data_IF_584258354144
#
_entry.id   IF_584258354144
#
_cell.length_a   1.000
_cell.length_b   1.000
_cell.length_c   1.000
_cell.angle_alpha   90.00
_cell.angle_beta   90.00
_cell.angle_gamma   90.00
#
_symmetry.space_group_name_H-M   'P 1'
#
loop_
_entity.id
_entity.type
_entity.pdbx_description
1 polymer ?
#
# COMPACT_ATOMS: atom_id res chain seq x y z
N UNK A 1 -8.50 7.73 -3.64
CA UNK A 1 -9.15 6.77 -3.31
C UNK A 1 -10.90 6.89 -3.74
N UNK A 2 -11.32 6.39 -4.92
CA UNK A 2 -12.51 6.39 -5.14
C UNK A 2 -13.40 5.58 -4.73
N UNK A 3 -13.64 5.69 -3.51
CA UNK A 3 -14.87 4.96 -2.73
C UNK A 3 -16.24 5.05 -3.37
N UNK A 4 -16.19 4.55 -4.42
CA UNK A 4 -17.71 4.24 -5.42
C UNK A 4 -17.84 2.82 -5.46
N UNK A 5 -19.06 2.44 -5.11
CA UNK A 5 -19.64 1.42 -5.83
C UNK A 5 -19.00 -0.14 -5.51
N UNK A 6 -18.98 -0.57 -4.24
CA UNK A 6 -18.80 -1.44 -3.32
C UNK A 6 -19.68 -2.22 -3.29
N UNK A 7 -21.22 -1.49 -3.52
CA UNK A 7 -22.44 -2.50 -3.74
C UNK A 7 -22.93 -1.80 -4.82
N UNK A 8 -23.54 -2.57 -5.65
CA UNK A 8 -24.26 -2.30 -6.62
C UNK A 8 -25.92 -2.76 -6.48
N UNK A 9 -26.88 -1.61 -6.37
CA UNK A 9 -27.65 -2.19 -5.86
C UNK A 9 -29.08 -3.13 -6.62
N UNK A 10 -28.15 -2.25 -8.22
CA UNK A 10 -28.96 -3.40 -9.35
C UNK A 10 -28.81 -4.42 -9.79
N UNK A 11 -27.81 -5.25 -8.91
CA UNK A 11 -27.63 -6.82 -9.17
C UNK A 11 -28.22 -7.66 -8.14
N UNK A 12 -28.88 -7.54 -7.14
CA UNK A 12 -29.92 -7.92 -5.98
C UNK A 12 -31.32 -7.61 -5.83
N UNK A 13 -32.30 -9.09 -6.76
CA UNK A 13 -33.75 -8.98 -6.70
C UNK A 13 -34.24 -8.00 -5.41
N UNK A 14 -35.41 -7.25 -5.25
CA UNK A 14 -35.84 -7.51 -3.68
C UNK A 14 -36.30 -8.56 -2.98
N UNK A 15 -36.16 -9.65 -3.20
CA UNK A 15 -36.66 -11.24 -3.13
C UNK A 15 -35.79 -11.81 -2.67
N UNK A 16 -34.58 -11.19 -2.72
CA UNK A 16 -33.30 -12.07 -1.78
C UNK A 16 -32.50 -11.50 -1.28
N UNK A 17 -33.17 -11.22 0.19
CA UNK A 17 -32.40 -11.09 0.93
C UNK A 17 -31.59 -11.35 2.07
N UNK A 18 -30.75 -13.02 1.51
CA UNK A 18 -29.46 -13.40 1.94
C UNK A 18 -28.63 -12.78 0.98
N UNK A 19 -29.12 -12.49 -0.49
CA UNK A 19 -27.72 -12.15 -1.31
C UNK A 19 -27.39 -10.56 -0.56
N UNK A 20 -28.36 -9.81 -0.91
CA UNK A 20 -28.48 -8.31 -0.53
C UNK A 20 -27.50 -8.65 1.02
N UNK A 21 -27.87 -9.38 2.15
CA UNK A 21 -26.98 -9.39 3.59
C UNK A 21 -25.64 -9.71 2.95
N UNK A 22 -25.38 -10.78 2.10
CA UNK A 22 -24.21 -11.17 1.67
C UNK A 22 -23.22 -10.00 1.32
N UNK A 23 -23.86 -9.15 0.37
CA UNK A 23 -23.30 -8.14 -0.64
C UNK A 23 -22.64 -6.94 0.35
N UNK A 24 -23.47 -6.59 1.78
CA UNK A 24 -23.47 -5.24 2.60
C UNK A 24 -22.22 -6.01 3.70
N UNK A 25 -22.30 -7.31 3.86
CA UNK A 25 -21.17 -8.00 4.94
C UNK A 25 -19.75 -7.87 3.69
N UNK A 26 -20.23 -7.95 3.05
CA UNK A 26 -18.95 -8.48 1.89
C UNK A 26 -18.73 -6.35 1.71
N UNK A 27 -18.82 -5.76 1.19
CA UNK A 27 -18.79 -4.50 1.36
C UNK A 27 -18.25 -3.77 2.36
N UNK A 28 -18.71 -3.94 3.91
CA UNK A 28 -18.37 -3.75 5.00
C UNK A 28 -16.44 -4.54 5.32
N UNK A 29 -16.30 -5.52 4.67
CA UNK A 29 -15.01 -6.04 4.48
C UNK A 29 -14.24 -5.40 3.67
N UNK A 30 -14.81 -5.04 2.67
CA UNK A 30 -14.08 -4.71 1.62
C UNK A 30 -13.22 -2.85 2.32
N UNK A 31 -14.55 -2.41 2.76
CA UNK A 31 -14.45 -1.04 3.63
C UNK A 31 -13.14 -1.54 4.76
N UNK A 32 -13.28 -2.18 5.61
CA UNK A 32 -12.06 -2.17 6.51
C UNK A 32 -11.31 -2.98 5.97
N UNK A 33 -10.68 -3.47 5.47
CA UNK A 33 -9.16 -3.81 4.64
C UNK A 33 -8.89 -2.08 3.89
N UNK A 34 -9.88 -1.68 3.08
CA UNK A 34 -9.27 0.02 2.34
C UNK A 34 -8.72 0.80 3.19
N UNK A 35 -9.47 0.85 4.47
CA UNK A 35 -9.16 1.90 5.62
C UNK A 35 -7.98 1.54 6.03
N UNK A 36 -7.47 0.13 6.27
CA UNK A 36 -6.40 0.03 6.96
C UNK A 36 -5.49 0.06 6.09
N UNK A 37 -5.35 -0.38 4.91
CA UNK A 37 -4.30 0.02 3.74
C UNK A 37 -3.90 1.45 3.84
N UNK A 38 -5.19 2.28 4.03
CA UNK A 38 -5.17 3.80 3.90
C UNK A 38 -4.06 4.31 5.25
N UNK A 39 -4.59 3.53 5.95
CA UNK A 39 -3.83 3.74 7.24
C UNK A 39 -2.56 3.55 7.51
N UNK A 40 -1.94 2.37 6.99
CA UNK A 40 -0.29 1.92 6.69
C UNK A 40 0.26 2.40 5.81
N UNK A 41 -0.71 3.54 4.31
CA UNK A 41 0.17 4.47 3.53
C UNK A 41 0.42 5.16 4.58
N UNK A 42 -0.28 5.73 5.24
CA UNK A 42 -0.24 7.37 6.39
C UNK A 42 0.84 7.11 7.16
N UNK A 43 0.98 6.24 7.65
CA UNK A 43 2.20 5.65 8.64
C UNK A 43 3.01 5.41 8.26
N UNK A 44 3.22 4.56 6.76
CA UNK A 44 4.68 5.01 6.22
C UNK A 44 5.19 6.05 5.72
N UNK A 45 4.05 7.24 5.16
CA UNK A 45 4.33 8.13 4.26
C UNK A 45 5.34 8.85 6.13
N UNK A 46 4.52 8.92 7.02
CA UNK A 46 4.72 9.66 8.19
C UNK A 46 6.24 9.32 8.88
N UNK A 47 6.28 8.24 8.64
CA UNK A 47 7.80 7.18 9.09
C UNK A 47 8.67 7.58 8.18
N UNK A 48 8.77 7.71 6.67
CA UNK A 48 9.59 8.22 5.52
C UNK A 48 9.74 9.91 5.67
N UNK A 49 9.07 10.63 5.90
CA UNK A 49 9.22 12.31 6.26
C UNK A 49 9.91 12.23 7.64
N UNK A 50 10.09 11.51 8.46
CA UNK A 50 10.52 12.02 9.97
C UNK A 50 12.04 11.18 9.73
N UNK A 51 12.36 9.76 8.74
CA UNK A 51 13.60 9.60 8.73
C UNK A 51 14.16 10.37 7.17
N UNK A 52 13.84 10.85 6.90
CA UNK A 52 14.59 12.10 5.78
C UNK A 52 14.33 13.91 6.06
N UNK A 53 15.46 14.13 5.83
CA UNK A 53 15.58 15.68 6.07
C UNK A 53 15.02 16.33 5.05
N UNK A 54 15.10 15.89 3.80
CA UNK A 54 14.17 15.98 2.40
C UNK A 54 14.62 14.62 1.37
N UNK A 55 12.94 14.88 0.68
CA UNK A 55 12.74 13.77 0.12
C UNK A 55 13.74 13.75 -1.28
N UNK A 56 14.39 15.20 -1.99
CA UNK A 56 15.13 14.73 -2.74
C UNK A 56 17.03 14.20 -2.29
N UNK A 57 17.29 14.44 -1.22
CA UNK A 57 18.38 13.80 -0.58
C UNK A 57 18.18 12.26 -0.37
N UNK A 58 17.31 11.49 -0.45
CA UNK A 58 17.34 10.15 -0.97
C UNK A 58 17.86 9.63 -2.18
N UNK A 59 17.11 10.95 -3.36
CA UNK A 59 17.90 10.58 -4.81
C UNK A 59 19.24 10.94 -4.73
N UNK A 60 19.79 11.67 -4.18
CA UNK A 60 21.41 12.03 -3.46
C UNK A 60 22.42 10.94 -3.04
N UNK A 61 21.39 10.27 -2.22
CA UNK A 61 22.26 9.21 -1.06
C UNK A 61 22.46 7.95 -1.92
N UNK A 62 21.12 7.70 -2.23
CA UNK A 62 20.68 6.21 -2.84
C UNK A 62 20.03 6.23 -4.23
N UNK A 63 20.31 7.09 -5.18
CA UNK A 63 19.84 6.56 -6.46
C UNK A 63 18.65 7.90 -6.81
N UNK A 64 17.94 8.24 -7.96
CA UNK A 64 17.20 8.58 -8.52
C UNK A 64 15.86 6.91 -8.55
N UNK A 65 16.33 5.89 -8.44
CA UNK A 65 15.46 4.70 -8.59
C UNK A 65 15.13 4.40 -7.47
N UNK A 66 15.40 4.97 -6.43
CA UNK A 66 15.22 4.38 -4.96
C UNK A 66 13.96 5.48 -4.43
N UNK A 67 14.36 7.10 -5.26
CA UNK A 67 13.00 7.75 -4.91
C UNK A 67 11.96 7.02 -5.96
N UNK A 68 12.25 6.67 -7.07
CA UNK A 68 11.01 5.87 -7.69
C UNK A 68 10.12 5.25 -7.07
N UNK A 69 11.13 3.89 -6.06
CA UNK A 69 11.16 2.79 -5.76
C UNK A 69 9.68 3.22 -4.33
N UNK A 70 10.22 4.05 -3.70
CA UNK A 70 9.24 4.55 -2.84
C UNK A 70 7.90 4.89 -3.24
N UNK A 71 7.77 5.50 -4.43
CA UNK A 71 6.41 6.21 -4.70
C UNK A 71 5.59 5.26 -4.89
N UNK A 72 6.46 4.00 -5.28
CA UNK A 72 5.95 2.98 -6.29
C UNK A 72 5.74 1.91 -4.96
N UNK A 73 6.23 1.21 -3.84
CA UNK A 73 5.89 0.95 -2.45
C UNK A 73 4.63 1.67 -1.73
N UNK A 74 4.75 2.81 -1.52
CA UNK A 74 3.79 3.98 -0.83
C UNK A 74 2.29 3.44 -1.80
N UNK A 75 1.98 3.47 -3.06
CA UNK A 75 0.92 2.43 -3.83
C UNK A 75 0.98 1.08 -3.61
N UNK A 76 2.03 0.13 -3.56
CA UNK A 76 1.50 -1.35 -2.94
C UNK A 76 1.29 -1.18 -2.10
N UNK A 77 1.23 -0.42 -1.15
CA UNK A 77 0.94 -0.91 0.55
C UNK A 77 -0.72 -0.14 -0.23
N UNK A 78 -0.71 1.23 -0.07
CA UNK A 78 -1.99 1.46 -0.83
C UNK A 78 -3.26 0.97 -1.38
N UNK A 79 -2.62 -0.61 -2.36
CA UNK A 79 -3.46 -1.49 -3.44
C UNK A 79 -3.10 -2.41 -2.36
N UNK A 80 -2.62 -3.03 -1.56
CA UNK A 80 -2.38 -4.50 -0.65
C UNK A 80 -1.57 -5.29 -1.50
N UNK A 81 -0.84 -4.65 -2.35
CA UNK A 81 -0.03 -5.29 -3.44
C UNK A 81 1.60 -5.10 -3.38
N UNK A 82 2.50 -6.02 -4.15
CA UNK A 82 3.80 -5.79 -3.49
C UNK A 82 4.54 -4.90 -4.81
N UNK A 83 5.89 -4.37 -4.98
CA UNK A 83 6.61 -3.88 -5.81
C UNK A 83 8.11 -5.43 -6.16
N UNK A 84 8.06 -5.04 -7.56
CA UNK A 84 9.54 -5.77 -7.77
C UNK A 84 10.33 -5.63 -7.95
N UNK A 85 11.87 -5.80 -7.19
CA UNK A 85 13.13 -5.09 -7.57
C UNK A 85 13.97 -6.01 -7.82
N UNK A 86 15.17 -6.08 -8.45
CA UNK A 86 16.27 -6.44 -8.66
C UNK A 86 17.22 -6.65 -7.19
N UNK A 87 17.90 -7.21 -7.60
CA UNK A 87 18.68 -7.31 -6.13
C UNK A 87 19.70 -6.38 -5.97
N UNK A 88 20.14 -5.25 -7.06
CA UNK A 88 20.83 -3.91 -6.52
C UNK A 88 20.04 -3.22 -6.36
N UNK A 89 18.54 -3.28 -6.71
CA UNK A 89 17.65 -2.35 -6.41
C UNK A 89 17.35 -2.22 -4.95
N UNK A 90 17.17 -3.91 -4.44
CA UNK A 90 16.76 -4.22 -3.15
C UNK A 90 17.94 -3.77 -2.06
N UNK A 91 19.04 -3.86 -2.60
CA UNK A 91 20.09 -3.73 -1.70
C UNK A 91 20.18 -2.10 -1.91
N UNK A 92 20.24 -0.90 -2.77
CA UNK A 92 19.71 0.11 -2.47
C UNK A 92 18.76 0.75 -1.50
N UNK A 93 17.75 0.23 -1.83
CA UNK A 93 16.36 0.29 -0.69
C UNK A 93 16.67 -0.03 0.59
N UNK A 94 17.76 -1.14 1.06
CA UNK A 94 17.52 -0.80 2.19
C UNK A 94 16.91 -0.78 3.08
N UNK A 95 17.05 0.39 3.13
CA UNK A 95 17.06 1.63 4.40
C UNK A 95 15.84 1.50 4.69
N UNK A 96 14.55 1.22 4.25
CA UNK A 96 13.11 0.84 4.28
C UNK A 96 12.83 0.25 5.95
N UNK A 97 14.34 -1.11 5.71
CA UNK A 97 13.96 -1.73 6.94
C UNK A 97 14.44 -0.51 7.93
N UNK A 98 14.75 0.10 8.35
CA UNK A 98 15.29 0.56 9.60
C UNK A 98 14.22 1.61 10.07
N UNK A 99 13.03 1.91 8.94
CA UNK A 99 12.14 3.01 9.27
C UNK A 99 11.49 1.65 10.67
N UNK A 100 10.65 2.89 11.56
CA UNK A 100 10.38 2.24 12.90
C UNK A 100 9.38 1.04 12.06
N UNK A 101 8.05 1.02 11.40
CA UNK A 101 7.72 0.03 11.00
C UNK A 101 8.27 -0.70 9.38
N UNK A 102 9.50 -0.81 9.62
CA UNK A 102 10.31 -1.59 7.98
C UNK A 102 10.15 -2.51 7.54
N UNK A 103 10.17 -3.83 8.86
CA UNK A 103 9.82 -5.02 8.48
C UNK A 103 8.54 -5.26 8.11
N UNK A 104 7.50 -4.37 8.24
CA UNK A 104 6.09 -4.29 7.65
C UNK A 104 6.34 -4.07 6.42
N UNK A 105 6.83 -3.12 6.31
CA UNK A 105 6.75 -2.20 4.65
C UNK A 105 7.65 -3.24 3.64
N UNK A 106 8.51 -3.75 4.20
CA UNK A 106 9.23 -4.47 3.21
C UNK A 106 8.56 -5.75 2.93
N UNK A 107 7.11 -6.19 3.49
CA UNK A 107 6.60 -7.51 2.69
C UNK A 107 5.89 -6.93 2.10
N UNK A 108 5.57 -5.80 1.32
CA UNK A 108 5.16 -5.41 0.01
C UNK A 108 6.80 -4.95 -0.94
N UNK A 109 7.60 -6.16 -0.80
CA UNK A 109 8.52 -5.78 -1.55
C UNK A 109 9.14 -7.39 -2.09
N UNK A 110 8.51 -7.75 -3.02
CA UNK A 110 9.61 -9.25 -3.55
C UNK A 110 10.79 -8.93 -4.69
N UNK A 111 12.16 -9.48 -4.11
CA UNK A 111 13.04 -9.33 -4.62
C UNK A 111 13.15 -10.67 -6.11
N UNK A 112 13.56 -9.94 -7.30
CA UNK A 112 13.89 -11.11 -8.35
C UNK A 112 15.07 -11.14 -8.74
N UNK A 113 15.21 -12.51 -9.00
CA UNK A 113 16.74 -12.71 -9.60
C UNK A 113 17.29 -12.00 -10.51
#
# INVERSE_FOLDING_TARGET
MVIRSWIKHEQYGPDDPQAQCDAVLGAIRNADVSLRLAADTKQFHAELLDAVETLTGIAEERGELALANLVYLQMAILQGGVIELTGEQASAFAFIRDLPSGVRWWQNVKVTE
#
